data_IF_034516188719
#
_entry.id   IF_034516188719
#
_cell.length_a   1.000
_cell.length_b   1.000
_cell.length_c   1.000
_cell.angle_alpha   90.00
_cell.angle_beta   90.00
_cell.angle_gamma   90.00
#
_symmetry.space_group_name_H-M   'P 1'
#
loop_
_entity.id
_entity.type
_entity.pdbx_description
1 polymer ?
#
# COMPACT_ATOMS: atom_id res chain seq x y z
N UNK A 1 6.19 17.82 19.85
CA UNK A 1 7.30 17.10 19.28
C UNK A 1 6.94 16.26 18.25
N UNK A 2 6.42 15.16 18.20
CA UNK A 2 5.85 13.90 17.77
C UNK A 2 4.92 13.87 16.64
N UNK A 3 3.73 14.51 16.89
CA UNK A 3 2.71 15.00 16.09
C UNK A 3 3.47 15.62 14.24
N UNK A 4 4.26 16.61 14.94
CA UNK A 4 5.14 17.67 14.33
C UNK A 4 5.61 17.24 13.38
N UNK A 5 6.48 15.78 13.67
CA UNK A 5 7.81 14.88 12.72
C UNK A 5 6.90 14.04 11.78
N UNK A 6 5.75 13.33 12.20
CA UNK A 6 4.47 12.57 11.08
C UNK A 6 4.24 13.66 10.41
N UNK A 7 3.72 15.02 10.72
CA UNK A 7 3.17 15.55 9.44
C UNK A 7 4.46 16.11 8.61
N UNK A 8 5.13 15.89 8.97
CA UNK A 8 6.70 16.78 8.30
C UNK A 8 6.84 15.28 7.26
N UNK A 9 6.62 13.90 7.80
CA UNK A 9 7.25 12.90 7.24
C UNK A 9 6.17 12.31 5.93
N UNK A 10 4.51 12.69 6.35
CA UNK A 10 3.52 12.32 4.93
C UNK A 10 3.82 13.58 3.94
N UNK A 11 4.66 14.84 4.16
CA UNK A 11 4.74 15.99 3.51
C UNK A 11 5.27 15.47 2.29
N UNK A 12 7.00 14.86 3.05
CA UNK A 12 7.91 14.37 2.42
C UNK A 12 7.82 13.02 1.39
N UNK A 13 6.63 12.32 1.87
CA UNK A 13 6.39 11.21 1.52
C UNK A 13 5.61 11.65 -0.17
N UNK A 14 4.48 12.37 0.10
CA UNK A 14 3.35 13.25 -0.43
C UNK A 14 4.20 13.83 -1.56
N UNK A 15 5.79 14.67 -1.08
CA UNK A 15 6.29 15.29 -2.23
C UNK A 15 6.85 14.18 -3.55
N UNK A 16 7.13 12.68 -2.78
CA UNK A 16 7.93 12.02 -4.04
C UNK A 16 7.01 11.64 -4.74
N UNK A 17 5.38 11.31 -4.59
CA UNK A 17 4.42 11.00 -6.06
C UNK A 17 4.29 12.40 -6.33
N UNK A 18 4.08 13.82 -5.96
CA UNK A 18 3.73 14.83 -6.96
C UNK A 18 4.92 14.90 -7.55
N UNK A 19 6.69 14.88 -7.49
CA UNK A 19 7.58 14.77 -8.11
C UNK A 19 7.61 13.70 -9.46
N UNK A 20 7.14 12.52 -8.89
CA UNK A 20 6.77 11.60 -9.78
C UNK A 20 5.86 11.89 -10.93
N UNK A 21 4.80 12.22 -10.87
CA UNK A 21 3.49 13.08 -11.81
C UNK A 21 4.53 13.77 -12.56
N UNK A 22 4.96 14.84 -12.21
CA UNK A 22 5.84 15.87 -12.55
C UNK A 22 7.11 15.76 -13.65
N UNK A 23 7.38 14.77 -13.33
CA UNK A 23 8.53 14.19 -13.65
C UNK A 23 8.41 12.97 -15.28
N UNK A 24 7.04 12.85 -15.07
CA UNK A 24 6.07 11.86 -16.11
C UNK A 24 5.63 12.84 -17.43
N UNK A 25 5.60 14.03 -16.98
CA UNK A 25 4.88 15.15 -18.02
C UNK A 25 4.01 14.62 -18.71
N UNK A 26 2.78 14.41 -17.94
CA UNK A 26 1.60 13.97 -18.79
C UNK A 26 1.68 12.56 -19.53
N UNK A 27 2.95 12.02 -19.37
CA UNK A 27 2.78 10.04 -19.52
C UNK A 27 2.56 9.42 -18.15
N UNK A 28 2.04 8.14 -18.78
CA UNK A 28 1.61 7.61 -17.68
C UNK A 28 2.67 6.99 -16.46
N UNK A 29 2.85 7.09 -15.38
CA UNK A 29 3.93 6.30 -14.55
C UNK A 29 3.39 5.39 -13.77
N UNK A 30 4.73 4.67 -14.05
CA UNK A 30 4.72 3.08 -13.35
C UNK A 30 4.77 3.12 -11.76
N UNK A 31 3.54 2.73 -10.78
CA UNK A 31 3.37 2.31 -9.84
C UNK A 31 3.84 0.83 -9.89
N UNK A 32 4.77 -0.04 -9.29
CA UNK A 32 4.89 -1.50 -9.47
C UNK A 32 5.18 -2.01 -8.42
N UNK A 33 4.50 -3.45 -8.31
CA UNK A 33 4.75 -4.63 -7.18
C UNK A 33 5.49 -5.14 -7.22
N UNK A 34 6.50 -5.00 -6.18
CA UNK A 34 7.53 -6.05 -6.51
C UNK A 34 7.21 -7.19 -5.65
N UNK A 35 7.57 -8.56 -6.74
CA UNK A 35 7.28 -9.77 -6.48
C UNK A 35 8.54 -10.51 -5.80
N UNK A 36 8.36 -10.82 -4.43
CA UNK A 36 9.17 -11.66 -3.49
C UNK A 36 9.80 -10.46 -2.58
N UNK A 37 10.81 -11.47 -1.77
CA UNK A 37 11.25 -10.78 -1.04
C UNK A 37 13.01 -10.17 -1.22
N UNK A 38 12.70 -10.27 -2.12
CA UNK A 38 14.57 -9.63 -2.90
C UNK A 38 14.20 -8.19 -3.37
N UNK A 39 15.09 -7.65 -2.46
CA UNK A 39 15.47 -6.37 -2.85
C UNK A 39 16.40 -5.69 -4.10
N UNK A 40 16.69 -7.25 -4.96
CA UNK A 40 17.41 -6.68 -5.72
C UNK A 40 16.91 -6.48 -7.50
N UNK A 41 15.53 -7.05 -6.84
CA UNK A 41 14.22 -6.56 -8.03
C UNK A 41 13.60 -5.23 -8.05
N UNK A 42 13.72 -5.18 -6.63
CA UNK A 42 13.28 -3.48 -6.52
C UNK A 42 14.32 -2.29 -6.90
N UNK A 43 15.59 -2.58 -6.73
CA UNK A 43 16.86 -2.37 -7.41
C UNK A 43 16.68 -2.13 -8.76
N UNK A 44 16.21 -3.20 -9.16
CA UNK A 44 16.39 -3.21 -10.74
C UNK A 44 15.37 -2.46 -11.47
N UNK A 45 13.97 -2.13 -11.01
CA UNK A 45 12.88 -1.52 -11.00
C UNK A 45 13.54 -0.30 -11.15
N UNK A 46 13.79 0.02 -9.59
CA UNK A 46 14.37 1.69 -9.91
C UNK A 46 15.31 1.99 -11.16
N UNK A 47 16.15 1.44 -10.87
CA UNK A 47 16.98 1.34 -11.81
C UNK A 47 16.61 1.62 -13.42
N UNK A 48 16.00 1.46 -13.33
CA UNK A 48 14.83 0.57 -14.70
C UNK A 48 13.97 2.83 -14.92
N UNK A 49 13.67 3.47 -14.00
CA UNK A 49 13.11 4.69 -13.94
C UNK A 49 11.97 4.52 -12.79
N UNK A 50 11.34 3.39 -12.58
CA UNK A 50 10.01 3.49 -11.28
C UNK A 50 10.44 4.27 -9.95
N UNK A 51 9.25 5.27 -9.76
CA UNK A 51 9.74 5.98 -8.58
C UNK A 51 8.38 5.58 -7.52
N UNK A 52 7.80 4.70 -7.91
CA UNK A 52 6.28 3.92 -6.78
C UNK A 52 6.96 2.79 -6.85
N UNK A 53 7.01 2.12 -6.13
CA UNK A 53 6.27 0.69 -5.45
C UNK A 53 5.55 0.28 -4.54
N UNK A 54 5.21 -1.02 -4.50
CA UNK A 54 4.23 -1.76 -3.96
C UNK A 54 4.45 -3.14 -3.31
N UNK A 55 5.47 -3.75 -2.59
CA UNK A 55 5.59 -4.58 -1.99
C UNK A 55 4.16 -5.11 -1.06
N UNK A 56 3.50 -6.52 -1.59
CA UNK A 56 2.59 -6.78 -0.63
C UNK A 56 3.01 -8.35 -0.39
N UNK A 57 1.94 -8.62 0.38
CA UNK A 57 1.89 -9.92 0.94
C UNK A 57 2.12 -10.99 0.42
N UNK A 58 0.96 -11.19 -0.66
CA UNK A 58 0.45 -12.17 -1.58
C UNK A 58 1.80 -12.05 -2.80
N UNK A 59 2.35 -11.47 -2.65
CA UNK A 59 3.45 -11.81 -3.95
C UNK A 59 4.66 -12.15 -3.03
N UNK A 60 4.97 -11.90 -1.70
CA UNK A 60 5.70 -12.57 -0.61
C UNK A 60 5.36 -14.09 -0.83
N UNK A 61 4.14 -14.33 -0.08
CA UNK A 61 3.65 -15.31 -0.06
C UNK A 61 3.81 -16.65 -1.25
N UNK A 62 3.75 -16.04 -2.42
CA UNK A 62 3.68 -16.92 -3.80
C UNK A 62 5.26 -16.87 -3.97
N UNK A 63 6.21 -15.77 -3.88
CA UNK A 63 7.60 -16.04 -4.25
C UNK A 63 8.32 -16.89 -3.30
N UNK A 64 8.20 -16.69 -1.83
CA UNK A 64 8.44 -17.90 -0.89
C UNK A 64 7.86 -19.69 -0.94
N UNK A 65 6.82 -19.82 -2.55
CA UNK A 65 6.85 -21.42 -2.87
C UNK A 65 5.90 -21.93 -1.34
N UNK A 66 5.04 -20.99 -0.70
CA UNK A 66 3.96 -21.69 -0.10
C UNK A 66 3.08 -22.78 -0.25
N UNK A 67 2.90 -23.86 0.10
CA UNK A 67 3.12 -25.20 -0.42
C UNK A 67 1.47 -25.10 -1.17
N UNK A 68 0.92 -25.33 -2.26
CA UNK A 68 -0.62 -25.19 -3.04
C UNK A 68 -0.88 -24.04 -3.00
N UNK A 69 -0.13 -22.93 -3.08
CA UNK A 69 -0.09 -21.42 -3.55
C UNK A 69 0.58 -21.10 -4.95
N UNK A 70 0.43 -21.19 -6.63
CA UNK A 70 0.61 -20.87 -7.50
C UNK A 70 0.29 -19.69 -8.37
N UNK A 71 -0.34 -18.90 -7.72
CA UNK A 71 -1.12 -17.63 -8.09
C UNK A 71 -1.40 -16.57 -7.18
N UNK A 72 -1.83 -15.22 -7.25
CA UNK A 72 -2.04 -14.45 -6.03
C UNK A 72 -3.37 -14.79 -5.72
N UNK A 73 -4.57 -15.04 -6.32
CA UNK A 73 -6.05 -15.36 -5.60
C UNK A 73 -5.75 -16.58 -4.46
N UNK A 74 -4.92 -17.41 -4.62
CA UNK A 74 -4.66 -18.39 -3.63
C UNK A 74 -3.68 -17.83 -2.31
N UNK A 75 -2.83 -17.13 -3.07
CA UNK A 75 -2.23 -16.44 -2.02
C UNK A 75 -2.76 -15.47 -1.04
N UNK A 76 -3.88 -14.53 -1.44
CA UNK A 76 -5.09 -13.95 -0.95
C UNK A 76 -5.54 -14.96 0.61
N UNK A 77 -5.78 -16.05 -0.01
CA UNK A 77 -6.47 -17.45 0.81
C UNK A 77 -5.80 -17.38 2.27
N UNK A 78 -4.19 -17.52 1.97
CA UNK A 78 -3.54 -17.34 2.85
C UNK A 78 -2.58 -16.02 3.85
N UNK A 79 -2.91 -15.19 3.39
CA UNK A 79 -2.56 -14.30 3.40
C UNK A 79 -2.52 -13.87 5.12
N UNK A 80 -3.25 -14.72 6.55
CA UNK A 80 -2.93 -14.64 7.86
C UNK A 80 -1.79 -15.57 7.95
N UNK A 81 -1.19 -16.58 7.64
CA UNK A 81 -0.22 -17.69 7.48
C UNK A 81 1.14 -16.25 7.36
N UNK A 82 1.22 -15.12 6.57
CA UNK A 82 2.37 -14.13 6.74
C UNK A 82 2.24 -13.51 7.87
N UNK A 83 3.34 -13.75 9.27
CA UNK A 83 3.32 -12.92 9.90
C UNK A 83 3.64 -10.92 9.15
N UNK A 84 3.24 -10.02 10.08
CA UNK A 84 3.44 -8.71 9.79
C UNK A 84 5.05 -8.75 10.15
N UNK A 85 5.94 -9.10 11.02
CA UNK A 85 7.23 -9.11 10.76
C UNK A 85 7.95 -9.30 9.48
N UNK A 86 7.53 -10.51 8.65
CA UNK A 86 7.88 -10.76 7.45
C UNK A 86 7.73 -9.42 6.36
N UNK A 87 6.90 -8.96 6.07
CA UNK A 87 6.15 -7.62 5.40
C UNK A 87 7.42 -6.66 5.81
N UNK A 88 7.74 -6.78 7.05
CA UNK A 88 8.55 -5.35 7.69
C UNK A 88 9.92 -5.56 7.32
N UNK A 89 10.46 -7.29 7.20
CA UNK A 89 11.72 -7.76 6.92
C UNK A 89 11.89 -6.72 4.76
N UNK A 90 10.48 -7.29 4.53
CA UNK A 90 10.59 -7.19 3.13
C UNK A 90 11.18 -5.33 3.08
N UNK A 91 9.83 -4.58 3.57
CA UNK A 91 9.90 -3.03 2.86
C UNK A 91 11.43 -2.49 3.85
N UNK A 92 11.79 -2.76 4.98
CA UNK A 92 13.42 -2.75 5.80
C UNK A 92 14.33 -2.53 4.19
N UNK A 93 14.36 -3.99 3.87
CA UNK A 93 15.46 -4.66 2.92
C UNK A 93 15.25 -3.56 1.14
N UNK A 94 13.32 -3.28 0.95
CA UNK A 94 13.83 -2.78 -0.62
C UNK A 94 13.84 -1.36 -0.07
N UNK A 95 13.90 -0.56 1.36
CA UNK A 95 13.88 0.71 1.68
C UNK A 95 15.59 0.84 1.59
N UNK A 96 16.38 0.07 2.21
CA UNK A 96 18.08 0.39 2.29
C UNK A 96 18.59 0.44 1.02
N UNK A 97 17.88 -0.31 -0.17
CA UNK A 97 18.59 -0.41 -1.60
C UNK A 97 18.38 0.65 -2.75
N UNK A 98 16.82 0.98 -1.95
CA UNK A 98 16.11 1.86 -3.29
C UNK A 98 16.28 3.40 -2.64
N UNK A 99 16.47 3.96 -1.45
CA UNK A 99 16.85 4.90 -0.46
C UNK A 99 15.89 5.83 -0.59
N UNK A 100 15.98 7.50 -0.24
CA UNK A 100 14.39 7.73 0.50
C UNK A 100 13.91 8.45 -0.54
N UNK A 101 14.17 8.55 -1.67
CA UNK A 101 13.55 9.86 -2.90
C UNK A 101 12.10 8.36 -3.37
N UNK A 102 12.31 7.34 -3.49
CA UNK A 102 11.41 6.08 -3.86
C UNK A 102 10.53 6.09 -3.02
N UNK A 103 8.76 6.14 -3.64
CA UNK A 103 7.36 6.25 -2.63
C UNK A 103 7.26 4.78 -2.94
N UNK A 104 7.40 3.91 -0.96
CA UNK A 104 6.97 2.71 -1.03
C UNK A 104 5.53 2.72 0.01
N UNK A 105 4.31 2.13 -0.92
CA UNK A 105 3.35 2.42 -0.31
C UNK A 105 3.10 0.26 -0.20
N UNK A 106 2.93 -0.58 1.01
CA UNK A 106 2.76 -1.68 1.45
C UNK A 106 1.72 -2.12 1.69
N UNK A 107 1.22 -3.17 1.22
CA UNK A 107 0.39 -4.32 1.94
C UNK A 107 0.68 -4.99 2.29
N UNK A 108 -0.09 -5.39 3.85
CA UNK A 108 0.33 -6.21 5.09
C UNK A 108 -0.81 -7.52 5.04
N UNK A 109 -0.26 -8.65 5.76
CA UNK A 109 -1.21 -8.94 5.78
C UNK A 109 -2.22 -9.12 6.28
N UNK A 110 -4.06 -9.30 5.83
CA UNK A 110 -5.06 -9.26 6.23
C UNK A 110 -5.70 -7.85 7.09
N UNK A 111 -4.69 -7.05 7.10
CA UNK A 111 -5.35 -6.21 8.25
C UNK A 111 -5.94 -5.11 7.07
N UNK A 112 -5.73 -5.09 6.21
CA UNK A 112 -7.07 -3.43 5.19
C UNK A 112 -7.74 -4.38 4.49
N UNK A 113 -8.62 -5.65 4.36
CA UNK A 113 -9.09 -6.24 3.88
C UNK A 113 -10.40 -6.54 4.41
N UNK A 114 -11.69 -7.28 4.30
CA UNK A 114 -12.44 -8.37 4.56
C UNK A 114 -12.52 -9.54 4.41
N UNK A 115 -11.74 -10.17 3.75
CA UNK A 115 -11.45 -11.54 3.48
C UNK A 115 -11.05 -12.17 4.68
N UNK A 116 -9.52 -12.28 5.09
CA UNK A 116 -8.74 -12.45 6.42
C UNK A 116 -8.78 -11.38 7.34
N UNK A 117 -9.80 -10.40 7.76
CA UNK A 117 -9.63 -9.19 8.71
C UNK A 117 -8.69 -9.34 9.74
N UNK A 118 -7.49 -9.23 9.75
CA UNK A 118 -6.66 -9.14 11.07
C UNK A 118 -6.65 -7.39 11.82
N UNK A 119 -7.23 -7.45 12.77
CA UNK A 119 -7.08 -5.89 13.47
C UNK A 119 -5.56 -5.81 13.66
N UNK A 120 -5.03 -4.81 13.21
CA UNK A 120 -3.91 -3.86 13.38
C UNK A 120 -3.68 -3.13 14.54
N UNK A 121 -3.11 -2.94 15.52
CA UNK A 121 -2.93 -2.12 16.91
C UNK A 121 -2.17 -0.73 16.08
N UNK A 122 -2.12 0.38 17.16
CA UNK A 122 -1.32 1.55 17.03
C UNK A 122 0.23 1.20 16.56
N UNK A 123 1.10 0.11 17.74
CA UNK A 123 1.87 -0.38 17.52
C UNK A 123 2.56 -1.08 16.21
N UNK A 124 1.50 -1.66 15.60
CA UNK A 124 2.01 -1.95 13.81
C UNK A 124 2.46 -1.06 13.16
N UNK A 125 1.28 -0.36 13.40
CA UNK A 125 1.32 1.12 12.21
C UNK A 125 2.49 1.89 12.47
N UNK A 126 3.32 2.25 13.72
CA UNK A 126 4.67 2.18 14.69
C UNK A 126 5.54 1.51 13.70
N UNK A 127 5.53 0.56 13.71
CA UNK A 127 6.62 -0.49 13.18
C UNK A 127 6.70 -0.55 11.60
N UNK A 128 5.64 -0.42 10.67
CA UNK A 128 5.31 -0.31 9.20
C UNK A 128 5.99 1.31 8.76
N UNK A 129 5.85 2.26 10.13
CA UNK A 129 6.79 3.82 9.74
C UNK A 129 7.85 2.93 9.69
N UNK A 130 8.28 2.43 10.81
CA UNK A 130 10.25 2.54 11.12
C UNK A 130 10.95 1.44 10.12
N UNK A 131 10.27 0.67 9.30
CA UNK A 131 10.47 -0.50 8.81
C UNK A 131 11.05 0.37 7.10
N UNK A 132 10.30 2.08 7.03
CA UNK A 132 10.55 2.48 5.59
C UNK A 132 9.41 2.82 5.05
N UNK A 133 8.40 2.71 5.36
CA UNK A 133 6.71 2.73 4.33
C UNK A 133 6.52 4.03 4.35
N UNK A 134 6.05 4.87 3.56
CA UNK A 134 5.75 5.87 2.63
C UNK A 134 4.18 6.29 3.28
N UNK A 135 3.53 4.66 3.15
CA UNK A 135 2.36 4.87 3.08
C UNK A 135 1.72 3.40 2.89
N UNK A 136 0.63 2.71 2.99
CA UNK A 136 0.01 1.68 3.20
C UNK A 136 -1.40 1.37 1.99
N UNK A 137 -1.25 0.56 1.52
CA UNK A 137 -2.48 0.34 0.27
C UNK A 137 -3.36 -0.55 1.00
N UNK A 138 -4.68 -0.43 0.97
CA UNK A 138 -5.98 -1.15 1.18
C UNK A 138 -7.22 -1.17 -0.03
N UNK A 139 -7.92 -2.10 0.50
CA UNK A 139 -9.30 -3.10 0.17
C UNK A 139 -10.10 -2.97 0.92
N UNK A 140 -10.35 -1.69 1.77
CA UNK A 140 -11.44 -1.51 2.31
C UNK A 140 -12.40 -1.41 2.00
N UNK A 141 -13.81 -1.59 1.92
CA UNK A 141 -14.73 -1.61 0.77
C UNK A 141 -16.09 -0.31 1.01
N UNK A 142 -15.87 0.24 2.85
CA UNK A 142 -16.36 1.43 3.18
C UNK A 142 -15.89 2.69 3.26
N UNK A 143 -16.07 3.62 3.23
CA UNK A 143 -15.78 4.91 3.28
C UNK A 143 -15.55 5.06 4.63
N UNK A 144 -16.32 4.67 5.89
CA UNK A 144 -16.03 4.71 7.34
C UNK A 144 -15.06 4.09 7.66
N UNK A 145 -15.06 2.66 7.54
CA UNK A 145 -13.85 1.74 7.47
C UNK A 145 -12.00 2.47 7.15
N UNK A 146 -12.63 2.87 5.95
CA UNK A 146 -11.18 3.60 5.30
C UNK A 146 -10.84 4.98 6.19
N UNK A 147 -12.08 5.41 6.44
CA UNK A 147 -11.32 7.06 7.14
C UNK A 147 -10.92 6.44 8.40
N UNK A 148 -11.16 5.60 8.99
CA UNK A 148 -10.72 4.83 10.51
C UNK A 148 -8.97 4.64 10.63
N UNK A 149 -8.91 4.01 9.72
CA UNK A 149 -7.51 3.00 8.90
C UNK A 149 -6.72 4.67 8.35
N UNK A 150 -7.25 5.68 7.66
CA UNK A 150 -6.83 6.75 7.46
C UNK A 150 -6.07 7.27 8.78
N UNK A 151 -7.13 8.12 9.63
CA UNK A 151 -6.59 8.73 10.66
C UNK A 151 -5.98 7.70 11.63
N UNK A 152 -5.33 6.64 12.11
CA UNK A 152 -4.51 5.24 12.23
C UNK A 152 -3.30 5.48 11.48
N UNK A 153 -3.45 5.46 10.47
CA UNK A 153 -2.19 5.51 9.45
C UNK A 153 -1.30 7.34 9.54
N UNK A 154 -2.11 8.33 9.40
CA UNK A 154 -1.86 9.46 9.60
C UNK A 154 -1.16 9.98 11.01
N UNK A 155 -1.50 9.17 12.65
CA UNK A 155 -0.84 9.05 13.13
C UNK A 155 0.60 8.66 13.66
N UNK A 156 1.23 8.01 12.38
CA UNK A 156 2.52 7.28 12.35
C UNK A 156 3.00 7.80 10.47
N UNK A 157 2.41 9.11 10.60
CA UNK A 157 3.31 9.36 9.17
C UNK A 157 2.86 8.27 7.69
N UNK A 158 2.02 7.85 7.77
CA UNK A 158 1.78 6.67 6.79
C UNK A 158 0.43 7.54 6.37
N UNK A 159 0.83 7.99 4.47
CA UNK A 159 -0.14 8.06 3.94
C UNK A 159 -1.08 6.46 3.38
N UNK A 160 -2.05 6.57 2.63
CA UNK A 160 -2.94 5.62 2.37
C UNK A 160 -2.80 5.64 1.02
N UNK A 161 -3.17 4.74 0.22
CA UNK A 161 -3.84 4.29 -1.21
C UNK A 161 -4.75 3.07 -0.82
N UNK A 162 -5.98 3.80 -1.61
CA UNK A 162 -7.17 3.20 -1.79
C UNK A 162 -7.45 2.71 -3.11
N UNK A 163 -8.42 1.43 -3.16
CA UNK A 163 -9.20 0.92 -4.21
C UNK A 163 -10.80 1.35 -4.03
N UNK A 164 -10.95 1.56 -5.34
CA UNK A 164 -12.32 1.78 -6.25
C UNK A 164 -12.55 0.59 -6.85
N UNK A 165 -13.60 -0.24 -6.66
CA UNK A 165 -13.80 -1.57 -7.70
C UNK A 165 -15.23 -2.27 -6.79
N UNK A 166 -15.42 -3.74 -8.20
CA UNK A 166 -16.15 -4.38 -7.34
C UNK A 166 -15.77 -5.50 -6.54
N UNK A 167 -16.52 -5.39 -5.86
CA UNK A 167 -16.69 -6.90 -4.92
C UNK A 167 -16.83 -8.25 -6.05
N UNK A 168 -15.63 -9.31 -5.48
CA UNK A 168 -15.85 -10.32 -6.42
C UNK A 168 -16.00 -11.34 -5.37
N UNK A 169 -16.23 -12.69 -5.55
CA UNK A 169 -16.31 -13.58 -4.64
C UNK A 169 -15.32 -14.05 -3.79
N UNK A 170 -14.12 -13.79 -4.03
CA UNK A 170 -12.73 -13.89 -3.43
C UNK A 170 -12.05 -12.79 -2.51
N UNK A 171 -12.54 -11.86 -2.77
CA UNK A 171 -12.68 -10.35 -1.81
C UNK A 171 -12.95 -9.68 -2.37
N UNK A 172 -12.96 -8.66 -1.61
CA UNK A 172 -13.92 -6.75 -1.87
C UNK A 172 -12.13 -5.94 -2.50
N UNK A 173 -12.41 -5.21 -3.69
CA UNK A 173 -11.39 -4.37 -4.22
C UNK A 173 -12.07 -3.17 -4.00
N UNK A 174 -11.73 -2.69 -2.43
CA UNK A 174 -12.54 -1.35 -2.37
C UNK A 174 -13.56 -1.05 -2.62
N UNK A 175 -13.48 0.39 -2.37
CA UNK A 175 -15.20 0.75 -2.64
C UNK A 175 -16.16 0.90 -3.68
N UNK A 176 -17.05 0.25 -3.75
CA UNK A 176 -17.90 -0.18 -4.79
C UNK A 176 -18.14 1.15 -5.52
N UNK A 177 -17.59 0.86 -7.51
CA UNK A 177 -18.08 2.27 -8.19
C UNK A 177 -18.86 1.61 -9.43
N UNK A 178 -20.21 1.62 -9.90
CA UNK A 178 -20.72 0.73 -10.85
C UNK A 178 -20.24 1.87 -12.00
N UNK A 179 -20.58 3.08 -12.13
CA UNK A 179 -20.91 4.02 -13.14
C UNK A 179 -19.43 4.78 -13.00
N UNK A 180 -19.15 6.02 -14.54
CA UNK A 180 -18.01 6.90 -13.80
C UNK A 180 -18.13 7.84 -12.96
N UNK A 181 -19.70 8.51 -12.84
CA UNK A 181 -20.32 9.33 -12.35
C UNK A 181 -19.83 8.66 -10.53
N UNK A 182 -20.69 7.36 -10.23
CA UNK A 182 -20.18 6.73 -8.86
C UNK A 182 -18.90 6.78 -8.52
N UNK A 183 -17.79 6.33 -9.35
CA UNK A 183 -16.07 6.60 -9.25
C UNK A 183 -15.78 8.08 -8.81
N UNK A 184 -16.31 9.13 -9.81
CA UNK A 184 -16.27 10.56 -9.61
C UNK A 184 -16.40 10.78 -7.98
N UNK A 185 -17.62 10.41 -7.77
CA UNK A 185 -17.79 10.87 -6.71
C UNK A 185 -16.91 10.11 -5.06
N UNK A 186 -17.26 8.56 -5.53
CA UNK A 186 -16.05 7.90 -4.07
C UNK A 186 -14.49 8.50 -4.13
N UNK A 187 -14.34 9.05 -5.42
CA UNK A 187 -12.94 9.83 -5.84
C UNK A 187 -13.05 10.89 -4.47
N UNK A 188 -13.87 12.00 -4.07
CA UNK A 188 -13.81 12.83 -4.09
C UNK A 188 -14.38 12.64 -2.91
N UNK A 189 -15.10 11.96 -2.03
CA UNK A 189 -14.97 11.65 -1.02
C UNK A 189 -13.86 10.65 -0.06
N UNK A 190 -12.64 9.98 -0.93
CA UNK A 190 -11.76 9.15 -0.62
C UNK A 190 -10.71 10.92 -0.40
N UNK A 191 -10.64 11.60 -1.28
CA UNK A 191 -9.45 12.81 -0.90
C UNK A 191 -10.16 13.74 0.32
N UNK A 192 -11.38 13.99 0.53
CA UNK A 192 -11.91 14.79 1.79
C UNK A 192 -11.43 14.03 2.69
N UNK A 193 -11.46 12.61 3.35
CA UNK A 193 -10.92 12.09 4.07
C UNK A 193 -9.59 11.87 4.40
N UNK A 194 -8.62 11.92 3.11
CA UNK A 194 -6.98 12.10 3.24
C UNK A 194 -6.26 10.92 2.10
N UNK A 195 -7.07 10.17 1.93
CA UNK A 195 -6.83 8.92 0.80
C UNK A 195 -6.05 9.80 -0.18
N UNK A 196 -4.31 9.30 -0.57
CA UNK A 196 -3.22 10.39 -1.26
C UNK A 196 -3.75 9.61 -2.40
N UNK A 197 -3.54 8.22 -2.73
CA UNK A 197 -3.63 7.58 -4.43
C UNK A 197 -4.84 6.65 -4.21
N UNK A 198 -5.54 7.28 -5.65
CA UNK A 198 -6.75 5.99 -6.12
C UNK A 198 -6.36 4.93 -6.83
N UNK A 199 -6.48 3.52 -6.54
CA UNK A 199 -6.24 2.68 -7.13
C UNK A 199 -7.45 1.79 -7.62
N UNK A 200 -7.57 1.31 -8.89
CA UNK A 200 -8.83 0.61 -9.87
C UNK A 200 -8.36 -0.93 -10.57
#
# INVERSE_FOLDING_TARGET
MIRNDMIKKMEISRKKVLDAIKEGNGYTILSTGITGDDARIAKAVVDAGAKLLEPNHPAVVLARGYKGINNMHNAEKVRHELPLEKMLEVVSGVRNVVGDDIYITVGVPGGFTEVMPIILEDGDFQKISLAGADGLHTHKSSIEDLKELVEKAHKYGLLVDAYIGQPTDLHTFGIPAKTPDDVKNVAKEMEKIGVLNLKT
#
